data_IF_841715035331
#
_entry.id   IF_841715035331
#
_cell.length_a   1.000
_cell.length_b   1.000
_cell.length_c   1.000
_cell.angle_alpha   90.00
_cell.angle_beta   90.00
_cell.angle_gamma   90.00
#
_symmetry.space_group_name_H-M   'P 1'
#
loop_
_entity.id
_entity.type
_entity.pdbx_description
1 polymer ?
#
# COMPACT_ATOMS: atom_id res chain seq x y z
N UNK A 1 -5.41 11.83 0.04
CA UNK A 1 -3.99 11.93 0.68
C UNK A 1 -3.44 10.67 0.28
N UNK A 2 -2.44 9.77 -0.29
CA UNK A 2 -2.09 9.13 -0.74
C UNK A 2 -1.64 8.31 0.65
N UNK A 3 -1.62 7.15 1.01
CA UNK A 3 -1.41 5.99 2.35
C UNK A 3 0.31 5.65 2.40
N UNK A 4 0.85 6.47 3.10
CA UNK A 4 2.21 5.96 2.96
C UNK A 4 3.16 4.68 3.38
N UNK A 5 1.86 3.44 3.20
CA UNK A 5 2.53 2.07 3.62
C UNK A 5 2.94 1.70 2.41
N UNK A 6 4.18 0.90 2.56
CA UNK A 6 4.79 -0.10 1.24
C UNK A 6 3.74 -1.30 1.80
N UNK A 7 3.25 -1.82 0.50
CA UNK A 7 2.58 -3.32 0.07
C UNK A 7 3.80 -4.35 -0.75
N UNK A 8 3.72 -5.34 0.08
CA UNK A 8 4.55 -6.39 -0.77
C UNK A 8 4.03 -6.96 -1.44
N UNK A 9 4.43 -6.98 -3.06
CA UNK A 9 3.65 -7.54 -3.98
C UNK A 9 3.78 -8.93 -3.57
N UNK A 10 2.36 -9.86 -3.80
CA UNK A 10 2.52 -11.53 -3.77
C UNK A 10 2.63 -11.69 -5.29
N UNK A 11 2.95 -11.26 -5.83
CA UNK A 11 3.28 -11.45 -7.72
C UNK A 11 4.22 -10.63 -8.79
N UNK A 12 4.96 -10.63 -9.51
CA UNK A 12 5.48 -9.94 -10.47
C UNK A 12 4.68 -9.09 -10.97
N UNK A 13 3.16 -9.21 -11.70
CA UNK A 13 2.62 -8.03 -12.07
C UNK A 13 2.06 -7.08 -10.66
N UNK A 14 2.05 -7.44 -9.28
CA UNK A 14 1.74 -6.98 -8.71
C UNK A 14 2.54 -5.55 -8.18
N UNK A 15 3.85 -6.12 -8.56
CA UNK A 15 5.14 -5.44 -8.30
C UNK A 15 5.10 -3.89 -9.23
N UNK A 16 4.81 -4.77 -10.56
CA UNK A 16 4.92 -3.71 -11.71
C UNK A 16 3.36 -2.82 -11.42
N UNK A 17 2.80 -2.93 -11.00
CA UNK A 17 1.28 -2.30 -10.72
C UNK A 17 1.86 -1.30 -10.03
N UNK A 18 2.25 -1.50 -8.63
CA UNK A 18 2.77 -0.48 -8.03
C UNK A 18 4.24 0.60 -8.07
N UNK A 19 4.83 -0.30 -8.43
CA UNK A 19 6.38 0.53 -8.06
C UNK A 19 7.42 0.58 -9.72
N UNK A 20 6.21 -0.21 -11.01
CA UNK A 20 7.28 0.94 -12.36
C UNK A 20 7.29 2.01 -12.57
N UNK A 21 7.69 2.81 -12.67
CA UNK A 21 7.45 4.13 -12.60
C UNK A 21 7.14 4.32 -14.44
N UNK A 22 5.60 4.06 -14.74
CA UNK A 22 5.16 4.31 -16.31
C UNK A 22 5.84 5.29 -16.97
N UNK A 23 6.21 6.82 -16.31
CA UNK A 23 6.67 7.86 -17.06
C UNK A 23 7.87 7.46 -17.80
N UNK A 24 8.76 6.35 -16.93
CA UNK A 24 10.35 6.28 -17.66
C UNK A 24 10.40 5.29 -18.38
N UNK A 25 9.55 3.80 -17.67
CA UNK A 25 9.49 2.53 -18.03
C UNK A 25 8.29 1.89 -19.22
N UNK A 26 7.50 2.95 -19.54
CA UNK A 26 6.04 2.92 -20.40
C UNK A 26 6.85 2.21 -21.20
N UNK A 27 7.70 2.68 -22.25
CA UNK A 27 8.05 2.30 -23.62
C UNK A 27 8.51 0.98 -23.67
N UNK A 28 8.93 0.31 -22.33
CA UNK A 28 9.18 -1.05 -22.05
C UNK A 28 8.11 -2.03 -22.09
N UNK A 29 7.56 -1.68 -21.18
CA UNK A 29 5.80 -2.25 -21.15
C UNK A 29 5.21 -2.66 -22.04
N UNK A 30 5.06 -1.42 -23.07
CA UNK A 30 4.09 -1.50 -24.36
C UNK A 30 4.82 -2.92 -25.33
N UNK A 31 6.57 -2.92 -25.38
CA UNK A 31 6.90 -3.40 -25.77
C UNK A 31 7.15 -5.05 -25.57
N UNK A 32 6.82 -5.07 -24.23
CA UNK A 32 6.86 -7.03 -23.66
C UNK A 32 5.61 -7.06 -23.97
N UNK A 33 4.05 -6.26 -23.97
CA UNK A 33 3.00 -6.55 -24.45
C UNK A 33 2.56 -6.83 -25.72
N UNK A 34 3.33 -6.00 -26.45
CA UNK A 34 3.52 -6.27 -28.13
C UNK A 34 4.48 -7.61 -28.50
N UNK A 35 5.39 -8.10 -27.99
CA UNK A 35 6.01 -9.63 -27.90
C UNK A 35 5.00 -10.69 -27.19
N UNK A 36 4.22 -10.21 -26.23
CA UNK A 36 3.41 -11.45 -25.83
C UNK A 36 2.24 -12.07 -26.74
N UNK A 37 1.96 -10.50 -27.66
CA UNK A 37 0.50 -10.68 -28.56
C UNK A 37 1.04 -11.17 -29.65
N UNK A 38 2.44 -10.74 -30.04
CA UNK A 38 3.21 -11.46 -31.02
C UNK A 38 3.76 -13.34 -31.22
N UNK A 39 3.57 -13.59 -29.94
CA UNK A 39 4.19 -14.97 -29.41
C UNK A 39 3.12 -15.94 -29.74
N UNK A 40 1.61 -15.11 -29.29
CA UNK A 40 0.16 -15.52 -28.97
C UNK A 40 -0.35 -15.08 -30.37
N UNK A 41 0.14 -15.06 -31.08
CA UNK A 41 -0.74 -14.82 -32.75
C UNK A 41 -1.43 -13.55 -32.82
N UNK A 42 -1.58 -12.77 -31.81
CA UNK A 42 -3.04 -11.95 -31.46
C UNK A 42 -2.30 -10.61 -32.42
N UNK A 43 -1.71 -10.50 -33.67
CA UNK A 43 -1.17 -9.45 -33.95
C UNK A 43 -1.27 -9.77 -35.66
N UNK A 44 -1.92 -8.98 -36.14
CA UNK A 44 -1.82 -9.36 -37.56
C UNK A 44 -0.43 -9.32 -38.73
N UNK A 45 -0.13 -9.43 -39.78
CA UNK A 45 1.22 -9.45 -40.21
C UNK A 45 1.13 -8.23 -40.21
N UNK A 46 0.47 -7.23 -40.94
CA UNK A 46 1.28 -5.42 -40.67
C UNK A 46 1.59 -4.93 -39.67
N UNK A 47 1.02 -5.41 -38.36
CA UNK A 47 1.46 -5.11 -36.90
C UNK A 47 2.60 -5.70 -36.60
N UNK A 48 2.83 -6.78 -37.06
CA UNK A 48 3.58 -7.72 -36.81
C UNK A 48 5.29 -6.57 -37.50
N UNK A 49 5.12 -6.57 -38.90
CA UNK A 49 5.73 -5.84 -39.56
C UNK A 49 6.15 -4.22 -38.83
N UNK A 50 5.17 -3.52 -38.97
CA UNK A 50 5.21 -2.40 -38.35
C UNK A 50 6.33 -2.23 -36.61
N UNK A 51 6.36 -3.59 -36.36
CA UNK A 51 6.55 -3.36 -34.41
C UNK A 51 8.02 -4.07 -34.40
N UNK A 52 8.49 -4.80 -36.61
CA UNK A 52 9.88 -5.76 -36.34
C UNK A 52 9.26 -6.93 -35.37
N UNK A 53 8.57 -7.42 -35.65
CA UNK A 53 8.22 -8.53 -34.99
C UNK A 53 8.40 -10.32 -35.73
N UNK A 54 8.56 -9.88 -36.98
CA UNK A 54 8.85 -11.26 -37.95
C UNK A 54 9.52 -12.16 -38.21
N UNK A 55 10.08 -11.89 -36.72
CA UNK A 55 11.19 -13.01 -36.40
C UNK A 55 10.84 -13.90 -36.29
N UNK A 56 11.85 -14.89 -35.43
CA UNK A 56 11.39 -16.46 -35.08
C UNK A 56 10.84 -16.23 -34.10
N UNK A 57 10.09 -17.43 -33.32
CA UNK A 57 9.43 -17.60 -32.40
C UNK A 57 10.38 -17.64 -30.99
N UNK A 58 11.80 -18.29 -31.04
CA UNK A 58 13.12 -18.45 -30.56
C UNK A 58 13.38 -16.95 -30.16
N UNK A 59 13.82 -16.09 -31.20
CA UNK A 59 14.10 -14.83 -30.99
C UNK A 59 13.07 -13.97 -29.74
N UNK A 60 11.43 -14.14 -30.57
CA UNK A 60 10.97 -13.43 -29.55
C UNK A 60 10.33 -14.20 -27.95
N UNK A 61 10.50 -15.08 -27.82
CA UNK A 61 10.87 -15.83 -26.55
C UNK A 61 12.03 -15.09 -26.03
N UNK A 62 13.08 -15.35 -26.25
CA UNK A 62 14.40 -14.22 -25.51
C UNK A 62 14.21 -13.08 -25.44
N UNK A 63 13.62 -12.04 -26.36
CA UNK A 63 13.60 -10.79 -25.93
C UNK A 63 12.44 -10.67 -24.79
N UNK A 64 11.17 -11.47 -24.83
CA UNK A 64 10.24 -11.42 -23.90
C UNK A 64 11.02 -11.94 -22.56
N UNK A 65 11.52 -12.89 -22.51
CA UNK A 65 12.45 -13.04 -20.95
C UNK A 65 13.44 -12.10 -20.85
N UNK A 66 14.39 -11.26 -21.71
CA UNK A 66 14.89 -10.11 -21.37
C UNK A 66 14.04 -8.98 -20.67
N UNK A 67 13.18 -9.00 -21.16
CA UNK A 67 11.86 -7.34 -21.24
C UNK A 67 11.44 -7.75 -19.86
N UNK A 68 10.93 -9.27 -19.67
CA UNK A 68 10.36 -9.13 -17.94
C UNK A 68 11.68 -9.05 -17.09
N UNK A 69 12.75 -9.57 -17.31
CA UNK A 69 14.19 -9.90 -16.04
C UNK A 69 14.44 -7.87 -16.11
N UNK A 70 13.89 -7.51 -17.00
CA UNK A 70 14.73 -5.70 -17.32
C UNK A 70 13.35 -4.77 -16.28
N UNK A 71 12.22 -5.40 -16.50
CA UNK A 71 11.20 -4.68 -15.91
C UNK A 71 11.30 -5.05 -14.63
N UNK A 72 11.31 -6.33 -14.29
CA UNK A 72 11.31 -7.01 -12.28
C UNK A 72 12.34 -6.17 -11.63
N UNK A 73 13.37 -5.78 -12.25
CA UNK A 73 14.77 -5.03 -12.09
C UNK A 73 14.61 -3.55 -11.68
N UNK A 74 13.70 -2.93 -12.45
CA UNK A 74 13.48 -1.57 -12.16
C UNK A 74 12.22 -2.06 -11.09
N UNK A 75 11.07 -2.28 -11.23
CA UNK A 75 10.35 -1.86 -10.16
C UNK A 75 10.70 -2.61 -8.88
N UNK A 76 11.57 -3.56 -9.01
CA UNK A 76 12.61 -4.06 -7.67
C UNK A 76 12.76 -2.60 -6.91
N UNK A 77 14.21 -1.89 -8.27
CA UNK A 77 14.97 -1.22 -7.79
C UNK A 77 13.84 0.06 -7.26
N UNK A 78 13.03 0.25 -8.18
CA UNK A 78 12.24 1.87 -7.74
C UNK A 78 11.00 1.36 -5.78
N UNK A 79 10.90 0.38 -5.37
CA UNK A 79 10.60 -0.32 -4.41
C UNK A 79 11.49 -0.49 -3.22
N UNK A 80 12.69 -0.59 -3.65
CA UNK A 80 13.80 -0.37 -2.76
C UNK A 80 13.87 1.11 -2.65
N UNK A 81 14.08 1.74 -3.64
CA UNK A 81 14.75 3.51 -3.63
C UNK A 81 13.35 3.84 -2.75
N UNK A 82 12.13 3.72 -2.79
CA UNK A 82 10.72 4.49 -2.23
C UNK A 82 11.35 3.80 -0.69
N UNK A 83 11.70 3.17 -0.47
CA UNK A 83 11.74 2.44 0.75
C UNK A 83 12.74 3.04 1.62
N UNK A 84 14.10 2.93 0.80
CA UNK A 84 15.33 3.75 1.61
C UNK A 84 14.77 5.14 1.70
N UNK A 85 14.18 5.81 0.76
CA UNK A 85 14.10 7.73 0.74
C UNK A 85 13.32 7.43 1.97
N UNK A 86 12.19 6.73 2.37
CA UNK A 86 11.46 7.16 3.23
C UNK A 86 11.64 6.46 5.02
N UNK A 87 12.56 5.87 4.78
CA UNK A 87 13.54 5.41 6.08
C UNK A 87 14.51 6.92 6.32
N UNK A 88 15.51 6.87 5.55
CA UNK A 88 16.12 8.26 5.60
C UNK A 88 15.08 9.60 6.09
N UNK A 89 14.21 9.87 5.54
CA UNK A 89 13.11 11.13 5.90
C UNK A 89 12.80 10.78 7.88
N UNK A 90 12.46 9.68 7.62
CA UNK A 90 12.39 9.20 9.38
C UNK A 90 13.45 9.03 10.12
N UNK A 91 14.47 9.12 9.64
CA UNK A 91 15.82 9.19 10.72
C UNK A 91 15.87 10.55 10.79
N UNK A 92 16.31 11.41 9.40
CA UNK A 92 16.55 12.91 9.09
C UNK A 92 15.13 13.84 10.50
N UNK A 93 13.88 13.33 10.21
CA UNK A 93 13.15 13.73 11.08
C UNK A 93 13.29 13.34 12.70
N UNK A 94 13.80 12.07 12.99
CA UNK A 94 14.61 11.55 14.43
C UNK A 94 15.60 12.45 14.91
N UNK A 95 16.37 12.71 13.94
CA UNK A 95 17.76 13.59 14.16
C UNK A 95 17.22 15.34 14.09
N UNK A 96 16.42 15.78 14.15
CA UNK A 96 15.92 17.36 13.93
C UNK A 96 14.87 17.40 15.31
N UNK A 97 14.28 16.26 16.01
CA UNK A 97 13.34 16.18 16.87
C UNK A 97 14.50 15.54 18.04
N UNK A 98 15.77 15.38 18.12
CA UNK A 98 16.30 14.99 19.28
C UNK A 98 16.99 16.11 19.95
N UNK A 99 17.14 16.05 21.22
CA UNK A 99 18.28 16.89 21.77
C UNK A 99 19.86 16.84 21.40
N UNK A 100 20.39 17.94 22.09
CA UNK A 100 21.74 18.14 21.32
C UNK A 100 22.66 17.13 21.77
N UNK A 101 23.18 16.41 21.04
CA UNK A 101 23.90 15.34 21.58
C UNK A 101 23.49 14.08 21.82
N UNK A 102 21.54 13.81 21.96
CA UNK A 102 21.16 12.41 21.08
C UNK A 102 20.79 11.94 20.19
N UNK A 103 21.40 12.60 18.95
CA UNK A 103 20.49 12.45 17.61
C UNK A 103 21.42 10.65 17.07
N UNK A 104 22.13 10.47 17.27
CA UNK A 104 22.62 9.40 17.17
C UNK A 104 21.41 8.12 17.62
N UNK A 105 21.29 8.24 18.99
CA UNK A 105 20.51 7.47 19.74
C UNK A 105 18.79 7.64 19.06
N UNK A 106 18.30 9.02 18.77
CA UNK A 106 17.19 9.07 17.94
C UNK A 106 17.11 8.46 16.38
N UNK A 107 18.12 8.90 15.76
CA UNK A 107 18.06 7.89 14.06
C UNK A 107 17.90 6.73 14.40
N UNK A 108 19.22 5.62 15.42
CA UNK A 108 19.13 4.80 16.01
C UNK A 108 17.61 3.87 16.35
N UNK A 109 16.77 5.09 16.86
CA UNK A 109 15.47 4.30 17.59
C UNK A 109 14.82 4.65 15.99
N UNK A 110 14.74 5.62 15.11
CA UNK A 110 13.87 5.78 14.33
C UNK A 110 12.95 4.57 13.94
N UNK A 111 11.46 4.71 13.84
CA UNK A 111 10.64 3.51 13.08
C UNK A 111 11.79 3.02 11.72
N UNK A 112 10.91 1.93 11.54
CA UNK A 112 11.03 1.33 9.95
C UNK A 112 9.95 1.33 9.33
N UNK A 113 10.01 1.77 7.83
CA UNK A 113 8.75 2.17 6.86
C UNK A 113 7.88 1.03 7.41
N UNK A 114 6.29 1.28 7.19
CA UNK A 114 5.60 0.19 7.62
C UNK A 114 5.15 -0.37 5.98
N UNK A 115 5.81 -1.57 6.45
CA UNK A 115 5.35 -2.62 5.32
C UNK A 115 4.53 -3.60 5.60
N UNK A 116 3.60 -3.63 4.54
CA UNK A 116 2.07 -4.57 4.62
C UNK A 116 2.42 -6.19 4.01
N UNK A 117 2.70 -6.75 4.71
CA UNK A 117 2.89 -8.44 4.23
C UNK A 117 2.07 -9.58 4.39
N UNK A 118 0.90 -8.71 5.22
CA UNK A 118 -0.73 -9.83 4.97
C UNK A 118 -1.22 -8.99 4.15
N UNK A 119 -1.70 -8.64 3.00
CA UNK A 119 -2.43 -8.15 1.81
C UNK A 119 -3.88 -8.09 1.83
N UNK A 120 -4.14 -9.23 2.75
CA UNK A 120 -5.88 -9.52 2.98
C UNK A 120 -6.22 -9.15 3.64
N UNK A 121 -5.43 -9.19 4.98
CA UNK A 121 -5.96 -8.22 6.31
C UNK A 121 -5.73 -7.05 5.97
N UNK A 122 -4.97 -6.49 5.25
CA UNK A 122 -4.65 -4.61 5.14
C UNK A 122 -5.87 -4.48 4.48
N UNK A 123 -6.25 -5.07 3.53
CA UNK A 123 -7.69 -4.72 2.91
C UNK A 123 -8.82 -4.64 3.33
N UNK A 124 -8.97 -5.75 4.44
CA UNK A 124 -10.07 -6.56 5.25
C UNK A 124 -10.21 -4.96 5.96
N UNK A 125 -9.09 -4.31 7.06
CA UNK A 125 -9.00 -2.95 7.95
C UNK A 125 -9.59 -1.52 6.66
N UNK A 126 -8.97 -1.88 5.65
CA UNK A 126 -9.49 -0.43 5.04
C UNK A 126 -10.65 -0.50 4.58
N UNK A 127 -11.64 -1.45 3.83
CA UNK A 127 -12.87 -1.88 3.34
C UNK A 127 -13.57 -1.81 5.12
N UNK A 128 -13.29 -1.88 6.03
CA UNK A 128 -13.65 -2.15 7.66
C UNK A 128 -13.85 -0.45 7.56
N UNK A 129 -12.57 0.34 7.67
CA UNK A 129 -12.54 2.32 8.06
C UNK A 129 -13.48 2.66 7.55
N UNK A 130 -13.49 2.65 5.77
CA UNK A 130 -14.58 3.06 4.65
C UNK A 130 -15.96 2.75 5.02
N UNK A 131 -16.44 1.60 5.74
CA UNK A 131 -17.95 0.91 5.55
C UNK A 131 -18.00 1.63 6.76
N UNK A 132 -17.47 2.13 7.82
CA UNK A 132 -18.08 2.90 9.23
C UNK A 132 -18.59 4.03 9.06
N UNK A 133 -19.90 4.13 10.07
CA UNK A 133 -20.82 5.33 9.92
C UNK A 133 -19.82 6.17 10.46
N UNK A 134 -20.50 7.57 10.29
CA UNK A 134 -19.65 8.60 11.13
C UNK A 134 -19.79 8.59 12.30
N UNK A 135 -20.63 8.41 12.98
CA UNK A 135 -21.24 7.80 14.30
C UNK A 135 -20.52 6.52 14.98
N UNK A 136 -19.75 5.90 14.11
CA UNK A 136 -19.54 4.82 14.28
C UNK A 136 -17.69 5.18 14.35
N UNK A 137 -17.44 6.12 13.51
CA UNK A 137 -16.06 6.32 13.42
C UNK A 137 -15.83 7.11 14.70
N UNK A 138 -17.01 8.14 15.05
CA UNK A 138 -16.44 9.48 16.01
C UNK A 138 -16.84 7.89 17.61
N UNK A 139 -17.33 6.85 17.82
CA UNK A 139 -17.18 5.88 18.55
C UNK A 139 -15.79 5.36 18.58
N UNK A 140 -14.96 4.80 17.64
CA UNK A 140 -13.87 4.45 17.23
C UNK A 140 -13.09 5.61 17.98
N UNK A 141 -13.30 6.77 17.28
CA UNK A 141 -11.83 8.02 17.39
C UNK A 141 -12.03 8.53 19.10
N UNK A 142 -13.35 8.32 19.73
CA UNK A 142 -13.71 7.94 21.34
C UNK A 142 -12.31 7.16 22.07
N UNK A 143 -12.44 5.84 21.58
CA UNK A 143 -11.87 5.11 22.27
C UNK A 143 -10.27 4.90 21.95
N UNK A 144 -10.07 5.53 20.72
CA UNK A 144 -8.45 5.64 20.32
C UNK A 144 -8.18 6.74 20.36
N UNK A 145 -8.29 7.93 21.10
CA UNK A 145 -8.06 9.32 20.72
C UNK A 145 -6.60 9.82 21.17
N UNK A 146 -5.74 8.95 21.77
CA UNK A 146 -4.26 9.16 21.36
C UNK A 146 -3.69 8.85 20.29
N UNK A 147 -4.36 8.23 19.39
CA UNK A 147 -4.11 8.13 18.09
C UNK A 147 -4.43 8.96 16.61
N UNK A 148 -5.87 8.64 16.78
CA UNK A 148 -6.81 9.50 15.99
C UNK A 148 -7.78 11.26 16.99
N UNK A 149 -6.66 11.15 17.88
CA UNK A 149 -6.94 12.41 18.20
C UNK A 149 -8.58 12.68 19.25
N UNK A 150 -8.65 14.14 19.88
CA UNK A 150 -9.67 14.30 20.82
C UNK A 150 -10.45 14.68 19.64
N UNK A 151 -12.31 14.35 20.42
CA UNK A 151 -13.53 14.75 19.71
C UNK A 151 -13.67 15.92 20.03
N UNK A 152 -13.71 17.10 19.40
CA UNK A 152 -14.11 18.80 19.93
C UNK A 152 -16.07 18.74 19.80
N UNK A 153 -16.41 17.76 18.51
CA UNK A 153 -17.89 17.81 18.21
C UNK A 153 -18.53 16.89 17.01
N UNK A 154 -19.21 16.85 16.63
CA UNK A 154 -19.90 16.08 15.60
C UNK A 154 -19.98 16.72 14.28
N UNK A 155 -19.31 17.58 14.22
CA UNK A 155 -19.14 18.53 12.87
C UNK A 155 -18.26 18.08 11.76
N UNK A 156 -18.34 18.49 10.83
CA UNK A 156 -17.25 18.11 9.34
C UNK A 156 -15.94 18.26 9.76
N UNK A 157 -15.61 19.28 10.54
CA UNK A 157 -14.45 19.63 10.35
C UNK A 157 -13.77 18.40 11.48
N UNK A 158 -14.15 18.04 12.76
CA UNK A 158 -14.00 17.24 13.39
C UNK A 158 -14.12 15.00 12.68
N UNK A 159 -14.58 15.15 11.70
CA UNK A 159 -15.03 14.04 10.90
C UNK A 159 -13.50 14.09 9.72
N UNK A 160 -13.58 14.98 9.16
CA UNK A 160 -12.12 15.06 8.36
C UNK A 160 -10.67 15.18 8.80
N UNK A 161 -11.18 15.64 10.18
CA UNK A 161 -9.82 15.70 11.05
C UNK A 161 -9.49 13.93 11.34
N UNK A 162 -10.16 13.05 11.82
CA UNK A 162 -10.24 12.16 12.07
C UNK A 162 -10.11 11.00 11.02
N UNK A 163 -10.28 11.48 9.99
CA UNK A 163 -10.23 10.66 8.51
C UNK A 163 -9.02 10.81 8.03
N UNK A 164 -8.59 12.39 7.79
CA UNK A 164 -7.05 12.19 7.83
C UNK A 164 -6.01 11.98 8.49
N UNK A 165 -6.43 11.30 10.18
CA UNK A 165 -5.26 11.04 11.12
C UNK A 165 -5.15 9.51 10.99
N UNK A 166 -6.30 8.90 10.60
CA UNK A 166 -6.24 7.13 9.76
C UNK A 166 -5.21 7.07 8.84
N UNK A 167 -5.30 8.04 7.87
CA UNK A 167 -4.09 7.54 6.97
C UNK A 167 -2.87 7.80 7.07
N UNK A 168 -2.62 8.51 8.56
CA UNK A 168 -0.81 8.85 9.07
C UNK A 168 -0.79 7.69 10.33
N UNK A 169 -1.68 6.99 10.34
CA UNK A 169 -1.84 6.08 11.77
C UNK A 169 -0.90 4.63 10.91
N UNK A 170 0.32 4.36 11.83
CA UNK A 170 0.80 3.16 11.53
C UNK A 170 0.39 2.16 11.13
N UNK A 171 0.96 1.31 10.67
CA UNK A 171 0.11 -0.78 10.48
C UNK A 171 0.04 -1.02 11.53
N UNK A 172 0.67 -0.93 12.72
CA UNK A 172 0.19 -1.81 13.83
C UNK A 172 -0.43 -0.93 14.39
N UNK A 173 -0.62 0.33 14.59
CA UNK A 173 -1.97 1.34 14.99
C UNK A 173 -3.02 0.81 14.28
N UNK A 174 -3.55 1.03 13.18
CA UNK A 174 -4.34 0.34 12.20
C UNK A 174 -5.39 -0.95 12.43
N UNK A 175 -3.82 -1.99 12.90
CA UNK A 175 -3.93 -3.42 12.99
C UNK A 175 -4.99 -3.39 14.04
N UNK A 176 -4.14 -2.79 15.46
CA UNK A 176 -4.78 -2.65 16.57
C UNK A 176 -6.08 -2.40 17.05
N UNK A 177 -6.06 -1.15 16.44
CA UNK A 177 -7.65 -0.53 16.90
C UNK A 177 -8.31 -1.39 15.89
N UNK A 178 -8.13 -2.01 14.35
CA UNK A 178 -9.31 -3.20 13.74
C UNK A 178 -9.60 -4.02 14.78
N UNK A 179 -8.91 -4.97 15.28
CA UNK A 179 -8.40 -6.28 16.31
C UNK A 179 -9.38 -6.05 17.31
N UNK A 180 -8.98 -5.24 18.42
CA UNK A 180 -9.37 -4.34 19.47
C UNK A 180 -11.32 -3.99 19.41
N UNK A 181 -11.30 -3.14 17.98
CA UNK A 181 -13.02 -2.74 18.00
C UNK A 181 -13.59 -4.11 17.38
N UNK A 182 -13.04 -5.31 16.35
CA UNK A 182 -14.07 -6.15 15.73
C UNK A 182 -13.90 -7.37 17.21
N UNK A 183 -12.95 -7.10 18.64
CA UNK A 183 -13.51 -8.59 19.70
C UNK A 183 -14.55 -7.96 20.52
N UNK A 184 -14.22 -6.40 20.42
CA UNK A 184 -14.94 -5.75 21.11
C UNK A 184 -16.63 -5.64 20.88
N UNK A 185 -16.96 -5.87 19.35
CA UNK A 185 -18.25 -5.85 19.13
C UNK A 185 -18.55 -7.30 19.18
N UNK A 186 -17.87 -8.48 18.85
CA UNK A 186 -18.47 -9.51 19.22
C UNK A 186 -18.49 -10.00 20.67
N UNK A 187 -18.34 -9.18 21.67
CA UNK A 187 -18.49 -9.83 22.90
C UNK A 187 -20.02 -8.54 22.88
N UNK A 188 -19.90 -7.78 22.67
CA UNK A 188 -21.53 -7.04 22.74
C UNK A 188 -22.48 -7.53 22.03
N UNK A 189 -22.83 -8.69 21.62
CA UNK A 189 -23.59 -8.95 20.49
C UNK A 189 -25.02 -9.40 21.74
N UNK A 190 -26.36 -9.27 21.43
CA UNK A 190 -27.36 -9.34 22.08
C UNK A 190 -27.27 -10.51 22.96
N UNK A 191 -27.28 -10.76 24.01
CA UNK A 191 -27.78 -12.02 25.07
C UNK A 191 -29.20 -11.99 24.25
N UNK A 192 -29.77 -12.92 23.43
CA UNK A 192 -31.06 -13.26 23.67
C UNK A 192 -31.82 -13.21 25.31
N UNK A 193 -31.99 -12.40 25.73
CA UNK A 193 -32.94 -12.50 27.13
C UNK A 193 -34.55 -13.10 26.44
N UNK A 194 -34.40 -14.59 26.51
CA UNK A 194 -35.25 -15.25 26.16
C UNK A 194 -36.41 -14.90 27.62
N UNK A 195 -37.38 -13.87 27.54
CA UNK A 195 -38.22 -14.12 28.08
C UNK A 195 -39.11 -15.12 28.06
N UNK A 196 -38.99 -15.70 29.68
CA UNK A 196 -40.00 -16.46 30.12
C UNK A 196 -41.48 -16.23 30.31
N UNK A 197 -42.64 -16.39 29.55
CA UNK A 197 -43.81 -16.35 29.88
C UNK A 197 -43.88 -17.40 31.25
#
# INVERSE_FOLDING_TARGET
MMENIFILPGNEQELFNRYLDNNEYGPLKERLELVRKALNNKLSPDERNKHGLNVGVHELSMERKELERKIFQMALKSFAERVCDEQRALCEQGFWQAPCGEEAGYISSAPVPDLVTDVKQYKAICRWWEKLSDTRRLKVAAMFANELGPIYGHDTETLERIYSRWFLLSLDDKQRIYHSWTTNEKQTSPCHTKARE
#
